data_IF_364985032508
#
_entry.id   IF_364985032508
#
_cell.length_a   1.000
_cell.length_b   1.000
_cell.length_c   1.000
_cell.angle_alpha   90.00
_cell.angle_beta   90.00
_cell.angle_gamma   90.00
#
_symmetry.space_group_name_H-M   'P 1'
#
loop_
_entity.id
_entity.type
_entity.pdbx_description
1 polymer ?
#
# COMPACT_ATOMS: atom_id res chain seq x y z
N UNK A 1 9.14 -0.42 -35.72
CA UNK A 1 10.19 -1.04 -34.53
C UNK A 1 8.79 -1.56 -33.38
N UNK A 2 8.41 -2.72 -33.54
CA UNK A 2 7.15 -3.53 -32.79
C UNK A 2 7.37 -3.21 -31.51
N UNK A 3 7.15 -2.77 -30.78
CA UNK A 3 7.46 -3.15 -28.65
C UNK A 3 6.81 -4.64 -29.17
N UNK A 4 7.43 -5.18 -27.80
CA UNK A 4 6.62 -6.69 -27.34
C UNK A 4 5.46 -6.51 -26.34
N UNK A 5 4.00 -6.50 -27.09
CA UNK A 5 2.60 -6.76 -26.70
C UNK A 5 2.72 -8.22 -26.12
N UNK A 6 3.33 -8.38 -24.92
CA UNK A 6 3.61 -9.90 -24.39
C UNK A 6 3.59 -10.00 -23.09
N UNK A 7 3.42 -9.38 -22.18
CA UNK A 7 3.79 -9.18 -20.50
C UNK A 7 2.31 -9.69 -19.89
N UNK A 8 1.54 -10.94 -20.62
CA UNK A 8 0.08 -10.79 -20.04
C UNK A 8 0.18 -12.14 -19.33
N UNK A 9 -0.20 -11.98 -18.24
CA UNK A 9 -0.92 -13.14 -17.40
C UNK A 9 -0.06 -14.74 -16.69
N UNK A 10 0.87 -14.75 -17.29
CA UNK A 10 1.91 -15.66 -17.33
C UNK A 10 2.98 -15.30 -15.79
N UNK A 11 3.35 -14.34 -16.47
CA UNK A 11 4.09 -14.01 -15.12
C UNK A 11 3.41 -14.15 -13.54
N UNK A 12 2.22 -13.01 -14.05
CA UNK A 12 1.82 -13.34 -12.28
C UNK A 12 1.55 -15.25 -11.83
N UNK A 13 1.26 -15.96 -12.42
CA UNK A 13 1.77 -17.44 -12.02
C UNK A 13 2.58 -17.50 -11.64
N UNK A 14 3.79 -17.15 -11.88
CA UNK A 14 4.81 -17.64 -11.16
C UNK A 14 5.17 -16.74 -10.49
N UNK A 15 4.49 -15.33 -9.87
CA UNK A 15 4.73 -14.53 -8.96
C UNK A 15 3.99 -15.45 -7.58
N UNK A 16 2.67 -15.70 -7.89
CA UNK A 16 1.76 -16.65 -6.88
C UNK A 16 2.33 -17.72 -6.00
N UNK A 17 3.35 -18.31 -7.34
CA UNK A 17 3.93 -19.71 -6.63
C UNK A 17 4.94 -19.15 -5.72
N UNK A 18 5.78 -18.04 -5.84
CA UNK A 18 6.99 -17.75 -5.18
C UNK A 18 6.21 -17.34 -3.57
N UNK A 19 4.82 -16.73 -3.04
CA UNK A 19 4.53 -16.15 -2.85
C UNK A 19 3.60 -17.34 -1.32
N UNK A 20 3.13 -18.40 -2.27
CA UNK A 20 2.35 -19.61 -1.65
C UNK A 20 3.67 -20.04 -0.46
N UNK A 21 4.87 -20.75 -1.00
CA UNK A 21 5.98 -20.55 0.03
C UNK A 21 6.11 -19.67 1.54
N UNK A 22 6.10 -18.71 1.21
CA UNK A 22 6.12 -17.65 2.24
C UNK A 22 4.77 -17.90 3.25
N UNK A 23 3.58 -18.02 2.65
CA UNK A 23 2.21 -18.31 2.91
C UNK A 23 2.22 -19.58 4.06
N UNK A 24 2.63 -20.60 3.07
CA UNK A 24 2.69 -21.79 4.08
C UNK A 24 3.55 -22.33 5.19
N UNK A 25 4.21 -21.20 5.52
CA UNK A 25 5.02 -20.87 7.14
C UNK A 25 4.49 -20.24 8.09
N UNK A 26 3.24 -19.67 7.52
CA UNK A 26 2.24 -19.05 8.41
C UNK A 26 1.06 -19.41 8.78
N UNK A 27 0.37 -20.21 7.54
CA UNK A 27 -0.72 -20.69 7.44
C UNK A 27 -1.23 -22.17 8.80
N UNK A 28 -1.95 -20.50 9.94
CA UNK A 28 -3.56 -21.37 10.41
C UNK A 28 -3.79 -20.16 10.67
N UNK A 29 -4.83 -19.38 10.23
CA UNK A 29 -6.02 -18.78 10.37
C UNK A 29 -6.94 -18.27 9.06
N UNK A 30 -8.03 -18.24 8.83
CA UNK A 30 -9.14 -17.92 8.65
C UNK A 30 -9.08 -16.85 7.66
N UNK A 31 -9.55 -16.71 6.01
CA UNK A 31 -9.72 -15.88 5.37
C UNK A 31 -11.18 -16.94 4.67
N UNK A 32 -12.28 -16.05 4.13
CA UNK A 32 -13.04 -15.93 3.85
C UNK A 32 -12.55 -15.17 1.96
N UNK A 33 -12.89 -16.03 1.13
CA UNK A 33 -12.52 -15.99 -0.41
C UNK A 33 -13.45 -14.93 -1.10
N UNK A 34 -12.47 -13.68 -1.04
CA UNK A 34 -13.05 -12.66 -1.84
C UNK A 34 -13.50 -12.95 -3.16
N UNK A 35 -14.50 -12.46 -3.83
CA UNK A 35 -14.72 -12.77 -5.70
C UNK A 35 -14.06 -11.87 -6.11
N UNK A 36 -14.09 -12.37 -7.65
CA UNK A 36 -12.75 -12.08 -8.46
C UNK A 36 -12.78 -10.85 -8.41
N UNK A 37 -14.06 -10.18 -9.07
CA UNK A 37 -14.32 -8.60 -9.38
C UNK A 37 -14.15 -7.97 -8.48
N UNK A 38 -13.66 -8.23 -7.18
CA UNK A 38 -13.79 -7.86 -5.55
C UNK A 38 -14.92 -6.37 -5.68
N UNK A 39 -16.21 -6.96 -5.23
CA UNK A 39 -16.93 -6.04 -5.40
C UNK A 39 -17.01 -4.95 -3.90
N UNK A 40 -17.89 -4.40 -4.01
CA UNK A 40 -17.79 -3.37 -2.57
C UNK A 40 -18.17 -3.85 -1.31
N UNK A 41 -19.17 -5.25 -1.45
CA UNK A 41 -19.05 -5.64 0.10
C UNK A 41 -18.09 -6.85 0.20
N UNK A 42 -17.16 -6.94 -0.02
CA UNK A 42 -15.93 -7.77 -0.25
C UNK A 42 -14.64 -6.70 0.08
N UNK A 43 -14.90 -5.00 -0.16
CA UNK A 43 -13.82 -4.35 0.56
C UNK A 43 -13.56 -4.60 1.85
N UNK A 44 -13.98 -4.66 2.32
CA UNK A 44 -13.81 -5.07 4.26
C UNK A 44 -13.24 -6.10 4.46
N UNK A 45 -13.04 -7.47 3.61
CA UNK A 45 -12.19 -8.26 3.92
C UNK A 45 -10.48 -7.94 3.13
N UNK A 46 -10.48 -6.86 2.61
CA UNK A 46 -9.10 -6.52 2.22
C UNK A 46 -8.43 -5.37 3.17
N UNK A 47 -9.63 -4.49 2.99
CA UNK A 47 -9.35 -3.40 3.98
C UNK A 47 -8.54 -3.97 5.66
N UNK A 48 -9.54 -5.21 6.19
CA UNK A 48 -8.85 -5.90 7.26
C UNK A 48 -7.65 -6.15 6.85
N UNK A 49 -7.18 -6.65 5.98
CA UNK A 49 -6.02 -7.28 5.57
C UNK A 49 -4.67 -5.96 4.97
N UNK A 50 -5.13 -5.01 4.54
CA UNK A 50 -4.20 -3.86 4.66
C UNK A 50 -3.73 -3.44 5.89
N UNK A 51 -4.83 -3.26 6.64
CA UNK A 51 -4.40 -2.75 8.12
C UNK A 51 -3.73 -3.82 8.78
N UNK A 52 -4.10 -5.22 8.85
CA UNK A 52 -3.41 -5.67 9.37
C UNK A 52 -1.80 -6.26 9.09
N UNK A 53 -1.18 -5.68 7.77
CA UNK A 53 -0.29 -5.44 6.96
C UNK A 53 0.39 -4.15 7.07
N UNK A 54 -0.05 -3.20 7.51
CA UNK A 54 0.09 -1.82 8.40
C UNK A 54 0.38 -1.25 9.32
N UNK A 55 -0.18 -2.64 10.66
CA UNK A 55 0.13 -2.77 11.79
C UNK A 55 1.68 -3.44 11.94
N UNK A 56 2.22 -2.63 13.02
CA UNK A 56 3.77 -2.99 13.32
C UNK A 56 3.70 -4.45 14.26
N UNK A 57 2.63 -5.03 14.11
CA UNK A 57 2.57 -6.39 15.06
C UNK A 57 3.34 -7.77 14.74
N UNK A 58 3.73 -8.05 15.79
CA UNK A 58 4.61 -9.61 15.01
C UNK A 58 5.90 -9.00 13.90
N UNK A 59 7.11 -9.75 14.71
CA UNK A 59 8.12 -9.34 13.45
C UNK A 59 8.23 -9.67 12.02
N UNK A 60 9.54 -9.35 11.64
CA UNK A 60 9.65 -9.15 10.28
C UNK A 60 8.88 -10.28 9.45
N UNK A 61 8.90 -11.86 9.97
CA UNK A 61 8.86 -12.76 9.31
C UNK A 61 7.05 -12.39 9.36
N UNK A 62 6.73 -11.85 9.97
CA UNK A 62 4.88 -12.20 10.48
C UNK A 62 4.38 -11.03 9.23
N UNK A 63 5.25 -9.86 9.22
CA UNK A 63 4.93 -8.66 8.28
C UNK A 63 5.35 -9.00 6.87
N UNK A 64 6.39 -9.92 6.54
CA UNK A 64 6.49 -10.43 5.22
C UNK A 64 5.50 -11.53 4.77
N UNK A 65 4.65 -12.15 6.02
CA UNK A 65 3.91 -13.46 5.41
C UNK A 65 2.42 -12.42 5.22
N UNK A 66 2.08 -11.60 6.29
CA UNK A 66 0.95 -10.80 5.87
C UNK A 66 1.04 -9.89 4.36
N UNK A 67 2.15 -9.52 3.85
CA UNK A 67 2.34 -8.64 2.84
C UNK A 67 2.30 -9.16 1.32
N UNK A 68 3.02 -10.89 1.59
CA UNK A 68 2.58 -12.01 0.51
C UNK A 68 1.22 -12.47 0.33
N UNK A 69 0.15 -12.73 1.23
CA UNK A 69 -0.76 -13.09 1.50
C UNK A 69 -1.99 -11.86 0.89
N UNK A 70 -1.83 -10.64 1.40
CA UNK A 70 -2.51 -9.56 0.55
C UNK A 70 -1.95 -9.53 -0.48
N UNK A 71 -0.86 -9.84 -1.16
CA UNK A 71 -0.60 -9.39 -2.54
C UNK A 71 -0.81 -10.54 -3.05
N UNK A 72 -0.73 -11.83 -2.87
CA UNK A 72 -1.65 -13.22 -3.47
C UNK A 72 -2.74 -13.27 -3.72
N UNK A 73 -4.00 -12.16 -3.10
CA UNK A 73 -4.82 -11.79 -3.14
C UNK A 73 -5.12 -11.23 -4.26
N UNK A 74 -4.66 -10.12 -4.45
CA UNK A 74 -3.96 -9.51 -5.57
C UNK A 74 -3.88 -9.49 -6.91
N UNK A 75 -3.36 -10.82 -6.73
CA UNK A 75 -3.11 -11.55 -8.20
C UNK A 75 -4.31 -13.06 -8.55
N UNK A 76 -4.74 -12.77 -7.78
CA UNK A 76 -6.19 -14.03 -7.45
C UNK A 76 -6.85 -13.20 -8.59
N UNK A 77 -7.40 -11.95 -8.06
CA UNK A 77 -8.43 -10.92 -8.56
C UNK A 77 -8.35 -10.89 -10.36
N UNK A 78 -9.14 -10.73 -10.68
CA UNK A 78 -9.40 -10.39 -12.20
C UNK A 78 -8.97 -8.92 -13.10
N UNK A 79 -9.08 -8.33 -13.76
CA UNK A 79 -8.75 -6.79 -14.52
C UNK A 79 -9.78 -5.87 -13.49
N UNK A 80 -11.15 -6.39 -13.41
CA UNK A 80 -12.34 -5.15 -12.21
C UNK A 80 -11.64 -5.04 -11.03
N UNK A 81 -11.38 -6.55 -10.65
CA UNK A 81 -10.94 -6.56 -9.12
C UNK A 81 -9.81 -6.32 -8.91
N UNK A 82 -8.96 -5.85 -9.97
CA UNK A 82 -7.18 -5.40 -9.56
C UNK A 82 -7.45 -3.28 -9.75
N UNK A 83 -8.73 -3.23 -9.99
CA UNK A 83 -9.24 -1.83 -10.75
C UNK A 83 -9.72 -1.28 -9.54
N UNK A 84 -10.74 -2.13 -8.54
CA UNK A 84 -11.41 -2.00 -6.94
C UNK A 84 -10.25 -1.78 -6.22
N UNK A 85 -9.14 -2.79 -6.65
CA UNK A 85 -8.10 -2.66 -5.12
C UNK A 85 -7.38 -1.31 -4.90
N UNK A 86 -6.91 -1.13 -6.59
CA UNK A 86 -6.26 -0.05 -6.96
C UNK A 86 -6.88 1.46 -6.05
N UNK A 87 -8.30 1.73 -6.43
CA UNK A 87 -9.10 2.63 -6.48
C UNK A 87 -9.23 2.10 -4.73
N UNK A 88 -9.66 1.31 -4.26
CA UNK A 88 -9.66 1.53 -2.74
C UNK A 88 -8.45 1.82 -1.88
N UNK A 89 -6.54 1.87 -2.45
CA UNK A 89 -5.68 2.60 -1.47
C UNK A 89 -5.99 3.73 -2.13
N UNK A 90 -6.19 4.37 -3.32
CA UNK A 90 -5.76 5.27 -3.86
C UNK A 90 -6.78 6.62 -3.18
N UNK A 91 -8.14 5.76 -2.93
CA UNK A 91 -8.97 6.61 -1.88
C UNK A 91 -8.81 7.03 -0.69
N UNK A 92 -8.52 5.65 0.21
CA UNK A 92 -8.80 5.13 1.91
C UNK A 92 -7.64 5.29 2.07
N UNK A 93 -6.09 5.19 1.53
CA UNK A 93 -5.12 4.53 2.11
C UNK A 93 -4.38 5.60 1.73
N UNK A 94 -4.56 6.93 1.42
CA UNK A 94 -3.54 8.83 1.32
C UNK A 94 -3.17 8.77 2.66
N UNK A 95 -2.47 10.18 2.77
CA UNK A 95 -2.16 10.69 3.66
C UNK A 95 -3.69 11.21 4.28
N UNK A 96 -2.97 10.89 5.77
CA UNK A 96 -4.47 11.45 6.75
C UNK A 96 -4.35 13.26 7.04
N UNK A 97 -5.62 13.71 6.15
CA UNK A 97 -5.40 15.20 6.39
C UNK A 97 -5.53 15.67 7.68
N UNK A 98 -6.21 15.29 8.36
CA UNK A 98 -6.72 15.19 10.17
C UNK A 98 -5.39 15.50 10.58
N UNK A 99 -4.56 14.61 10.91
CA UNK A 99 -3.58 14.04 11.19
C UNK A 99 -2.37 15.08 10.61
N UNK A 100 -2.16 15.25 9.44
CA UNK A 100 -1.25 16.07 8.77
C UNK A 100 -1.78 17.90 9.10
N UNK A 101 -2.71 17.90 9.09
CA UNK A 101 -2.90 19.94 9.67
C UNK A 101 -3.13 19.81 10.91
N UNK A 102 -2.67 18.82 11.95
CA UNK A 102 -2.44 18.81 13.57
C UNK A 102 -1.16 18.80 13.46
N UNK A 103 -0.08 18.11 12.78
CA UNK A 103 1.28 18.11 12.96
C UNK A 103 1.63 19.18 12.18
N UNK A 104 1.03 20.06 11.16
CA UNK A 104 1.50 21.14 10.51
C UNK A 104 1.23 22.34 11.81
N UNK A 105 -0.07 22.16 12.64
CA UNK A 105 -0.17 22.80 13.59
C UNK A 105 0.57 23.15 14.42
N UNK A 106 1.49 21.75 15.23
CA UNK A 106 2.14 21.83 16.15
C UNK A 106 3.87 22.26 15.74
N UNK A 107 4.02 21.85 14.51
CA UNK A 107 5.38 22.57 14.14
C UNK A 107 5.64 23.71 14.02
N UNK A 108 4.01 24.55 13.58
CA UNK A 108 4.21 26.19 12.97
C UNK A 108 4.10 26.79 14.48
N UNK A 109 3.77 26.03 15.27
CA UNK A 109 3.34 26.41 16.99
C UNK A 109 4.79 26.89 17.67
N UNK A 110 5.81 26.29 17.41
CA UNK A 110 7.09 26.18 17.83
C UNK A 110 7.59 27.83 17.31
N UNK A 111 7.28 28.31 16.77
CA UNK A 111 7.54 29.52 16.41
C UNK A 111 7.37 31.23 16.72
N UNK A 112 5.95 30.63 17.37
CA UNK A 112 4.98 30.97 18.30
C UNK A 112 5.55 31.39 19.43
N UNK A 113 5.05 32.69 20.16
CA UNK A 113 5.45 33.67 21.33
C UNK A 113 7.22 33.81 21.59
N UNK A 114 7.84 34.53 20.52
CA UNK A 114 8.61 35.06 20.66
C UNK A 114 10.25 34.76 21.29
N UNK A 115 10.27 33.47 21.95
CA UNK A 115 11.11 32.31 22.59
C UNK A 115 11.50 31.52 21.52
N UNK A 116 12.80 31.19 20.92
CA UNK A 116 12.82 29.71 19.72
C UNK A 116 12.60 28.68 20.66
N UNK A 117 11.77 27.62 20.35
CA UNK A 117 12.13 26.33 20.86
C UNK A 117 13.18 25.64 19.90
N UNK A 118 13.22 24.78 21.32
CA UNK A 118 14.64 24.12 21.42
C UNK A 118 15.08 23.57 20.55
N UNK A 119 16.33 23.51 20.08
CA UNK A 119 16.26 22.72 18.59
C UNK A 119 15.83 20.93 18.78
N UNK A 120 15.73 20.37 19.84
CA UNK A 120 15.22 18.86 19.52
C UNK A 120 13.56 19.01 19.57
N UNK A 121 12.91 20.17 20.23
CA UNK A 121 11.69 19.94 19.73
C UNK A 121 10.88 20.45 18.39
N UNK A 122 11.99 21.04 18.01
CA UNK A 122 11.78 21.36 16.50
C UNK A 122 11.76 20.13 15.96
N UNK A 123 12.90 19.35 15.82
CA UNK A 123 13.53 18.27 15.06
C UNK A 123 12.78 16.75 15.67
N UNK A 124 12.10 17.31 16.59
CA UNK A 124 10.72 15.66 17.02
C UNK A 124 9.71 16.44 16.19
N UNK A 125 9.06 17.38 16.06
CA UNK A 125 7.76 17.69 15.37
C UNK A 125 8.37 17.92 13.69
N UNK A 126 9.69 18.10 13.60
CA UNK A 126 9.89 17.95 12.02
C UNK A 126 9.83 16.06 11.35
N UNK A 127 10.11 15.01 12.77
CA UNK A 127 10.22 14.00 12.65
C UNK A 127 8.48 13.32 12.57
N UNK A 128 7.53 14.25 13.28
CA UNK A 128 6.42 13.66 13.17
C UNK A 128 5.55 14.24 11.91
N UNK A 129 6.10 15.44 10.99
CA UNK A 129 5.83 15.70 10.01
C UNK A 129 6.24 14.67 9.01
N UNK A 130 7.37 14.34 8.74
CA UNK A 130 7.84 13.30 7.80
C UNK A 130 7.04 11.84 8.24
N UNK A 131 6.47 11.44 9.41
CA UNK A 131 5.96 10.31 9.71
C UNK A 131 4.30 10.40 9.14
N UNK A 132 3.57 11.64 9.15
CA UNK A 132 2.37 11.76 8.68
C UNK A 132 2.62 11.85 7.49
N UNK A 133 3.20 12.42 6.94
CA UNK A 133 3.49 12.70 5.42
C UNK A 133 3.34 11.24 4.36
N UNK A 134 3.99 10.39 5.61
CA UNK A 134 4.12 8.58 4.73
C UNK A 134 2.90 8.05 4.51
N UNK A 135 2.12 8.25 3.47
CA UNK A 135 0.84 7.41 3.49
C UNK A 135 1.24 6.06 3.70
N UNK A 136 -0.05 5.33 4.15
CA UNK A 136 -0.16 4.16 4.48
C UNK A 136 -0.22 3.10 3.15
N UNK A 137 -0.81 3.36 2.16
CA UNK A 137 -0.35 3.15 0.48
C UNK A 137 0.96 2.59 0.39
N UNK A 138 1.83 4.64 0.33
CA UNK A 138 3.52 3.94 0.45
C UNK A 138 4.29 3.34 1.36
N UNK A 139 3.48 3.04 2.31
CA UNK A 139 4.24 1.94 3.42
C UNK A 139 3.65 0.75 2.82
N UNK A 140 2.47 0.67 2.47
CA UNK A 140 2.20 -0.93 1.87
C UNK A 140 2.92 -1.03 0.82
N UNK A 141 3.61 -0.60 -0.23
CA UNK A 141 4.08 -0.69 -1.43
C UNK A 141 5.46 -0.98 -1.63
N UNK A 142 6.09 0.31 0.18
CA UNK A 142 7.34 -0.80 0.39
C UNK A 142 7.38 -2.18 1.31
N UNK A 143 6.46 -2.58 1.76
CA UNK A 143 6.35 -4.06 2.14
C UNK A 143 6.16 -5.17 1.09
N UNK A 144 5.35 -4.57 -0.13
CA UNK A 144 5.29 -5.56 -1.65
C UNK A 144 7.06 -5.56 -1.95
N UNK A 145 8.14 -4.53 -1.65
CA UNK A 145 9.03 -4.36 -2.34
C UNK A 145 9.92 -5.45 -2.16
N UNK A 146 9.76 -5.09 -0.44
CA UNK A 146 10.41 -6.45 0.47
C UNK A 146 10.30 -8.13 -0.11
N UNK A 147 9.58 -8.69 -0.83
CA UNK A 147 9.21 -9.44 -1.18
C UNK A 147 9.77 -10.55 -2.53
N UNK A 148 9.99 -11.47 -2.19
CA UNK A 148 10.59 -12.16 -3.30
C UNK A 148 10.00 -11.97 -4.95
N UNK A 149 10.50 -11.39 -5.31
CA UNK A 149 9.87 -10.98 -7.02
C UNK A 149 9.00 -9.13 -6.72
N UNK A 150 9.18 -8.66 -5.71
CA UNK A 150 8.30 -7.32 -4.90
C UNK A 150 8.42 -5.89 -6.30
N UNK A 151 9.33 -5.90 -6.64
CA UNK A 151 9.36 -5.20 -7.89
C UNK A 151 8.86 -5.41 -9.25
N UNK A 152 8.90 -6.42 -9.72
CA UNK A 152 8.09 -6.84 -10.83
C UNK A 152 6.83 -7.20 -10.76
N UNK A 153 6.15 -7.65 -9.13
CA UNK A 153 5.04 -7.11 -9.00
C UNK A 153 4.26 -5.36 -8.89
N UNK A 154 4.88 -4.53 -7.80
CA UNK A 154 5.00 -3.34 -8.21
C UNK A 154 5.13 -2.89 -9.76
N UNK A 155 6.05 -3.41 -10.64
CA UNK A 155 5.94 -2.58 -12.15
C UNK A 155 4.48 -3.31 -12.56
N UNK A 156 3.95 -4.49 -12.60
CA UNK A 156 2.62 -4.83 -12.85
C UNK A 156 1.40 -4.15 -12.37
N UNK A 157 1.31 -4.15 -10.77
CA UNK A 157 0.50 -2.84 -10.52
C UNK A 157 0.29 -1.77 -10.51
N UNK A 158 1.78 -0.94 -11.20
CA UNK A 158 1.29 0.31 -11.37
C UNK A 158 1.15 0.08 -12.97
N UNK A 159 1.27 -0.74 -13.48
CA UNK A 159 0.88 -0.67 -14.74
C UNK A 159 -0.16 -0.80 -15.19
N UNK A 160 -1.04 -1.70 -14.19
CA UNK A 160 -2.40 -1.50 -14.63
C UNK A 160 -3.25 -0.05 -13.73
N UNK A 161 -2.60 0.69 -13.15
CA UNK A 161 -2.96 1.99 -12.58
C UNK A 161 -2.73 3.04 -14.03
N UNK A 162 -1.65 2.67 -14.18
CA UNK A 162 -1.26 3.85 -15.54
C UNK A 162 -2.72 3.86 -16.25
N UNK A 163 -3.40 2.85 -16.28
CA UNK A 163 -4.84 2.40 -17.02
C UNK A 163 -5.64 2.69 -16.36
N UNK A 164 -5.78 3.18 -15.44
CA UNK A 164 -7.43 3.37 -14.76
C UNK A 164 -7.19 5.02 -14.46
N UNK A 165 -5.95 5.50 -13.97
CA UNK A 165 -5.86 7.09 -13.56
C UNK A 165 -6.45 7.91 -13.94
N UNK A 166 -6.63 8.08 -15.32
CA UNK A 166 -7.46 9.18 -16.04
C UNK A 166 -7.01 10.61 -15.54
N UNK A 167 -8.20 10.87 -15.87
CA UNK A 167 -8.30 12.38 -15.25
C UNK A 167 -8.52 12.38 -13.76
N UNK A 168 -8.66 10.91 -12.91
CA UNK A 168 -8.67 11.43 -11.51
C UNK A 168 -7.74 11.61 -10.28
N UNK A 169 -8.11 12.52 -9.83
CA UNK A 169 -6.76 13.42 -9.23
C UNK A 169 -6.67 12.33 -8.00
N UNK A 170 -6.77 11.46 -7.12
CA UNK A 170 -6.30 10.85 -6.30
C UNK A 170 -5.96 9.71 -7.01
N UNK A 171 -5.74 8.97 -8.16
CA UNK A 171 -5.17 7.71 -8.50
C UNK A 171 -3.73 8.11 -9.00
N UNK A 172 -3.92 9.63 -9.86
CA UNK A 172 -3.06 10.31 -10.03
C UNK A 172 -1.92 10.37 -8.83
N UNK A 173 -2.36 10.90 -8.00
CA UNK A 173 -1.73 11.22 -6.54
C UNK A 173 -0.80 9.86 -6.16
N UNK A 174 -1.93 8.50 -6.19
CA UNK A 174 -1.15 7.61 -5.78
C UNK A 174 -0.21 6.90 -7.02
N UNK A 175 -0.01 7.29 -8.01
CA UNK A 175 1.30 6.94 -9.21
C UNK A 175 2.02 7.79 -8.76
N UNK A 176 1.90 8.94 -8.09
CA UNK A 176 3.62 9.55 -7.98
C UNK A 176 4.06 8.96 -6.51
N UNK A 177 3.56 7.83 -5.67
CA UNK A 177 3.85 7.36 -4.73
C UNK A 177 4.52 6.07 -5.09
N UNK A 178 4.16 5.45 -6.64
CA UNK A 178 4.90 4.50 -7.25
C UNK A 178 6.38 4.27 -7.26
#
# INVERSE_FOLDING_TARGET
MDLPTGFGLKGLKQLRRAWIEVEQEALSRITGKVRPALPKDDLHLIRRQIDDCLSETGGAASARARAARLGGVYLDLDAEGRNNFLKLLAFEYGVDDDALRESARAWLALDSEGQAADLTSRLDAEARLRRTLQSPRMRLLTKFNDLPEGVKFLADMRAQLLEIRKEDPQLRAFDREF
#
